data_IF_790390348451
#
_entry.id   IF_790390348451
#
_cell.length_a   1.000
_cell.length_b   1.000
_cell.length_c   1.000
_cell.angle_alpha   90.00
_cell.angle_beta   90.00
_cell.angle_gamma   90.00
#
_symmetry.space_group_name_H-M   'P 1'
#
loop_
_entity.id
_entity.type
_entity.pdbx_description
1 polymer ?
#
# COMPACT_ATOMS: atom_id res chain seq x y z
N UNK A 1 20.61 -2.01 -20.33
CA UNK A 1 19.66 -3.57 -20.60
C UNK A 1 20.56 -4.05 -19.69
N UNK A 2 20.25 -4.55 -19.37
CA UNK A 2 20.85 -6.11 -18.26
C UNK A 2 19.81 -6.47 -17.26
N UNK A 3 18.88 -7.79 -17.94
CA UNK A 3 17.88 -7.82 -16.49
C UNK A 3 18.35 -8.94 -16.47
N UNK A 4 18.46 -9.52 -14.68
CA UNK A 4 19.28 -9.95 -13.96
C UNK A 4 17.82 -10.79 -13.70
N UNK A 5 17.66 -11.99 -13.94
CA UNK A 5 16.97 -13.25 -13.30
C UNK A 5 17.23 -14.58 -12.42
N UNK A 6 17.16 -13.73 -11.62
CA UNK A 6 17.46 -14.21 -10.32
C UNK A 6 16.79 -15.82 -10.24
N UNK A 7 16.81 -16.77 -11.03
CA UNK A 7 16.64 -18.15 -10.76
C UNK A 7 16.96 -18.72 -9.75
N UNK A 8 15.98 -19.00 -8.63
CA UNK A 8 16.51 -19.59 -7.09
C UNK A 8 15.93 -21.03 -7.24
N UNK A 9 16.69 -21.97 -7.42
CA UNK A 9 16.25 -23.29 -7.55
C UNK A 9 15.65 -24.00 -6.06
N UNK A 10 14.71 -24.51 -6.42
CA UNK A 10 14.32 -26.16 -5.97
C UNK A 10 14.37 -25.88 -4.47
N UNK A 11 13.80 -25.96 -3.17
CA UNK A 11 14.00 -26.84 -2.34
C UNK A 11 12.38 -27.58 -2.96
N UNK A 12 12.36 -28.97 -3.06
CA UNK A 12 10.66 -30.13 -3.70
C UNK A 12 10.02 -30.14 -2.40
N UNK A 13 9.05 -29.32 -2.35
CA UNK A 13 8.21 -28.96 -1.47
C UNK A 13 7.08 -30.02 -2.04
N UNK A 14 6.83 -31.15 -1.72
CA UNK A 14 5.51 -31.93 -2.23
C UNK A 14 4.31 -31.08 -1.93
N UNK A 15 3.67 -30.62 -3.13
CA UNK A 15 2.20 -29.81 -3.17
C UNK A 15 1.39 -31.07 -3.02
N UNK A 16 0.81 -31.37 -2.05
CA UNK A 16 -0.31 -31.63 -1.25
C UNK A 16 -1.02 -31.46 -2.57
N UNK A 17 -2.04 -32.08 -3.25
CA UNK A 17 -2.67 -31.67 -4.26
C UNK A 17 -4.13 -31.43 -3.60
N UNK A 18 -4.37 -29.77 -3.20
CA UNK A 18 -5.57 -29.10 -2.42
C UNK A 18 -6.37 -29.69 -3.15
N UNK A 19 -7.15 -31.35 -3.32
CA UNK A 19 -8.52 -31.28 -3.63
C UNK A 19 -9.45 -30.20 -3.11
N UNK A 20 -10.09 -30.19 -3.88
CA UNK A 20 -11.22 -29.49 -3.72
C UNK A 20 -11.86 -29.78 -2.60
N UNK A 21 -12.46 -29.07 -1.26
CA UNK A 21 -12.93 -29.43 -0.50
C UNK A 21 -14.26 -29.15 -0.09
N UNK A 22 -14.52 -28.02 -1.29
CA UNK A 22 -15.79 -27.71 -0.89
C UNK A 22 -16.35 -27.24 0.39
N UNK A 23 -15.37 -26.96 1.92
CA UNK A 23 -15.55 -26.43 2.41
C UNK A 23 -15.89 -24.81 2.47
N UNK A 24 -16.50 -24.08 2.47
CA UNK A 24 -16.64 -22.42 2.44
C UNK A 24 -17.62 -21.82 3.81
N UNK A 25 -16.72 -20.68 3.70
CA UNK A 25 -17.42 -19.72 4.54
C UNK A 25 -18.00 -18.25 3.87
N UNK A 26 -18.85 -18.15 4.67
CA UNK A 26 -19.93 -16.35 4.08
C UNK A 26 -19.91 -15.67 5.12
N UNK A 27 -20.27 -14.75 5.07
CA UNK A 27 -20.52 -13.71 6.00
C UNK A 27 -20.95 -12.77 5.70
N UNK A 28 -20.93 -11.45 6.60
CA UNK A 28 -20.96 -10.27 6.59
C UNK A 28 -20.81 -9.25 7.70
N UNK A 29 -19.78 -8.56 7.57
CA UNK A 29 -19.13 -7.17 8.68
C UNK A 29 -19.82 -6.03 8.98
N UNK A 30 -20.50 -6.10 10.17
CA UNK A 30 -21.63 -4.56 10.18
C UNK A 30 -20.45 -4.03 11.60
N UNK A 31 -20.56 -2.50 11.21
CA UNK A 31 -20.61 -1.52 12.68
C UNK A 31 -21.73 -2.22 13.80
N UNK A 32 -21.32 -2.54 15.09
CA UNK A 32 -22.04 -2.06 15.88
C UNK A 32 -22.53 -1.67 16.40
N UNK A 33 -22.57 0.11 16.56
CA UNK A 33 -22.99 0.89 17.06
C UNK A 33 -23.79 0.96 15.85
N UNK A 34 -23.78 1.37 14.42
CA UNK A 34 -24.36 2.19 13.21
C UNK A 34 -25.37 0.99 12.26
N UNK A 35 -25.61 -0.20 12.99
CA UNK A 35 -25.68 -1.29 11.98
C UNK A 35 -25.17 -1.30 10.98
N UNK A 36 -24.43 -0.15 10.24
CA UNK A 36 -23.78 -0.41 8.45
C UNK A 36 -22.79 -1.49 7.94
N UNK A 37 -23.53 -1.77 7.11
CA UNK A 37 -22.67 -2.88 6.27
C UNK A 37 -20.79 -2.40 6.20
N UNK A 38 -20.29 -3.13 6.69
CA UNK A 38 -18.42 -2.69 6.63
C UNK A 38 -17.65 -2.77 5.44
N UNK A 39 -17.59 -2.41 4.23
CA UNK A 39 -16.98 -2.62 3.42
C UNK A 39 -15.39 -2.96 3.11
N UNK A 40 -14.52 -3.45 2.39
CA UNK A 40 -13.22 -3.81 2.64
C UNK A 40 -12.39 -4.33 4.19
N UNK A 41 -13.29 -4.73 4.69
CA UNK A 41 -12.95 -5.44 6.14
C UNK A 41 -12.09 -6.66 5.90
N UNK A 42 -10.58 -6.94 6.24
CA UNK A 42 -10.29 -7.84 6.17
C UNK A 42 -10.73 -9.04 6.70
N UNK A 43 -10.84 -10.30 6.00
CA UNK A 43 -11.13 -11.51 6.56
C UNK A 43 -10.03 -12.87 6.47
N UNK A 44 -9.68 -13.29 7.56
CA UNK A 44 -8.37 -14.35 7.24
C UNK A 44 -8.65 -15.00 7.97
N UNK A 45 -7.54 -16.45 7.60
CA UNK A 45 -8.06 -17.79 8.67
C UNK A 45 -6.35 -17.79 9.26
N UNK A 46 -6.37 -17.37 10.14
CA UNK A 46 -5.10 -17.14 11.47
C UNK A 46 -4.39 -18.10 10.85
N UNK A 47 -2.85 -17.85 11.00
CA UNK A 47 -1.95 -19.00 10.85
C UNK A 47 -1.45 -19.32 8.87
N UNK A 48 -2.86 -19.40 8.39
CA UNK A 48 -2.17 -19.54 6.64
C UNK A 48 -2.30 -18.06 5.91
N UNK A 49 -2.08 -18.54 4.69
CA UNK A 49 -2.19 -17.51 4.07
C UNK A 49 -3.72 -17.07 2.79
N UNK A 50 -4.88 -17.59 3.55
CA UNK A 50 -5.92 -17.75 2.89
C UNK A 50 -6.89 -16.75 3.66
N UNK A 51 -7.26 -15.44 2.63
CA UNK A 51 -8.19 -14.60 3.33
C UNK A 51 -8.45 -13.89 1.89
N UNK A 52 -9.38 -12.75 2.37
CA UNK A 52 -10.48 -11.95 1.58
C UNK A 52 -10.59 -10.85 2.50
N UNK A 53 -11.81 -10.06 1.63
CA UNK A 53 -12.41 -8.94 1.84
C UNK A 53 -13.69 -8.69 1.98
N UNK A 54 -14.30 -7.81 2.86
CA UNK A 54 -15.59 -7.80 2.09
C UNK A 54 -15.60 -7.20 1.05
N UNK A 55 -17.03 -7.32 0.59
CA UNK A 55 -17.46 -6.21 -0.60
C UNK A 55 -17.69 -4.96 -0.62
N UNK A 56 -18.19 -4.19 -1.18
CA UNK A 56 -19.01 -2.93 -0.95
C UNK A 56 -19.83 -2.75 -0.52
N UNK A 57 -20.58 -4.17 -0.01
CA UNK A 57 -22.01 -4.12 0.49
C UNK A 57 -21.55 -4.65 1.70
N UNK A 58 -20.60 -5.07 2.10
CA UNK A 58 -19.94 -5.50 3.43
C UNK A 58 -19.88 -7.37 3.97
N UNK A 59 -20.36 -7.63 2.53
CA UNK A 59 -20.28 -9.52 2.61
C UNK A 59 -19.00 -9.83 2.10
N UNK A 60 -18.61 -10.99 2.44
CA UNK A 60 -17.73 -11.97 2.24
C UNK A 60 -17.35 -13.28 2.09
N UNK A 61 -17.16 -13.79 1.27
CA UNK A 61 -16.89 -15.22 1.03
C UNK A 61 -15.21 -15.94 1.10
N UNK A 62 -15.50 -17.23 1.22
CA UNK A 62 -13.89 -17.86 1.04
C UNK A 62 -14.02 -19.22 0.89
N UNK A 63 -13.69 -19.49 0.24
CA UNK A 63 -14.06 -20.85 -0.55
C UNK A 63 -12.42 -22.17 -0.97
N UNK A 64 -13.03 -23.45 -1.07
CA UNK A 64 -12.24 -24.49 -1.19
C UNK A 64 -11.15 -24.35 0.18
N UNK A 65 -11.86 -24.23 1.66
CA UNK A 65 -11.03 -24.13 2.92
C UNK A 65 -10.62 -25.15 3.14
N UNK A 66 -9.31 -25.51 3.79
CA UNK A 66 -9.11 -26.35 4.05
C UNK A 66 -9.91 -27.43 5.38
N UNK A 67 -10.03 -28.64 5.53
CA UNK A 67 -10.81 -29.39 6.35
C UNK A 67 -10.07 -28.81 8.00
N UNK A 68 -10.93 -28.83 9.20
CA UNK A 68 -10.38 -28.61 10.41
C UNK A 68 -10.63 -27.54 11.35
N UNK A 69 -10.10 -27.43 12.33
CA UNK A 69 -10.37 -25.81 13.48
C UNK A 69 -9.14 -25.56 13.00
N UNK A 70 -9.86 -24.06 12.83
CA UNK A 70 -9.44 -22.74 12.38
C UNK A 70 -9.66 -21.47 13.40
N UNK A 71 -8.91 -20.11 12.92
CA UNK A 71 -9.48 -19.29 13.86
C UNK A 71 -9.80 -18.13 12.72
N UNK A 72 -10.78 -17.91 12.34
CA UNK A 72 -11.84 -16.77 11.45
C UNK A 72 -11.12 -15.70 12.20
N UNK A 73 -10.23 -14.91 11.67
CA UNK A 73 -10.17 -12.99 12.17
C UNK A 73 -10.46 -12.11 11.17
N UNK A 74 -11.46 -11.29 11.68
CA UNK A 74 -11.64 -9.79 10.97
C UNK A 74 -10.99 -9.07 11.79
N UNK A 75 -10.29 -8.09 10.39
CA UNK A 75 -9.40 -6.94 10.85
C UNK A 75 -9.49 -5.77 10.11
N UNK A 76 -10.03 -4.29 10.80
CA UNK A 76 -9.41 -3.49 9.64
C UNK A 76 -8.86 -2.09 10.81
N UNK A 77 -8.61 -1.26 10.01
CA UNK A 77 -7.95 0.01 10.57
C UNK A 77 -9.11 0.71 10.74
N UNK A 78 -9.11 1.09 12.46
CA UNK A 78 -10.33 1.88 13.12
C UNK A 78 -11.15 1.26 13.70
N UNK A 79 -11.23 -0.15 13.73
CA UNK A 79 -12.07 -1.34 14.34
C UNK A 79 -11.16 -2.29 15.22
N UNK A 80 -11.85 -2.51 16.50
CA UNK A 80 -11.27 -3.59 16.92
C UNK A 80 -11.69 -4.83 16.45
N UNK A 81 -10.34 -5.50 16.22
CA UNK A 81 -10.36 -7.15 15.66
C UNK A 81 -10.77 -8.25 16.39
N UNK A 82 -11.73 -8.69 15.50
CA UNK A 82 -12.30 -10.20 16.32
C UNK A 82 -12.10 -11.60 15.48
N UNK A 83 -12.10 -12.54 16.42
CA UNK A 83 -11.32 -13.98 16.13
C UNK A 83 -12.36 -14.59 16.75
N UNK A 84 -12.95 -15.86 15.74
CA UNK A 84 -13.68 -16.82 16.26
C UNK A 84 -13.42 -18.02 15.47
N UNK A 85 -13.26 -19.14 16.20
CA UNK A 85 -12.94 -20.53 16.41
C UNK A 85 -14.15 -21.00 15.51
N UNK A 86 -13.61 -21.63 14.49
CA UNK A 86 -14.21 -22.20 13.46
C UNK A 86 -14.38 -23.94 12.82
N UNK A 87 -14.91 -24.44 12.52
CA UNK A 87 -14.50 -25.72 12.63
C UNK A 87 -15.27 -26.17 10.80
N UNK A 88 -14.27 -26.34 10.39
CA UNK A 88 -14.61 -26.20 8.88
C UNK A 88 -14.34 -28.07 8.44
N UNK A 89 -15.65 -28.57 7.44
CA UNK A 89 -16.03 -29.47 7.05
C UNK A 89 -16.22 -29.36 5.32
N UNK A 90 -15.54 -30.66 4.80
CA UNK A 90 -16.28 -30.87 3.64
C UNK A 90 -17.58 -30.43 3.27
N UNK A 91 -17.99 -30.30 1.99
CA UNK A 91 -18.79 -30.01 1.32
C UNK A 91 -19.84 -29.00 1.99
N UNK A 92 -19.38 -28.45 3.36
CA UNK A 92 -20.33 -27.38 4.26
C UNK A 92 -19.55 -25.91 3.85
N UNK A 93 -21.18 -25.37 3.76
CA UNK A 93 -21.01 -23.63 4.12
C UNK A 93 -21.28 -23.54 5.64
N UNK A 94 -19.96 -22.35 6.10
CA UNK A 94 -20.30 -22.28 7.31
C UNK A 94 -20.61 -20.28 7.30
N UNK A 95 -21.82 -20.20 7.81
CA UNK A 95 -22.25 -18.70 7.96
C UNK A 95 -21.64 -18.27 9.35
N UNK A 96 -20.65 -16.96 9.12
CA UNK A 96 -20.04 -16.70 9.99
C UNK A 96 -20.43 -14.61 9.89
N UNK A 97 -20.75 -14.00 11.02
CA UNK A 97 -21.52 -13.09 10.62
C UNK A 97 -20.45 -11.82 11.78
N UNK A 98 -19.90 -10.75 11.74
CA UNK A 98 -18.86 -10.19 12.37
C UNK A 98 -19.67 -8.67 12.98
N UNK A 99 -19.64 -8.05 14.31
CA UNK A 99 -19.92 -6.88 14.43
C UNK A 99 -18.52 -6.23 15.03
N UNK A 100 -18.16 -5.16 14.33
CA UNK A 100 -16.75 -4.68 14.77
C UNK A 100 -17.40 -3.48 15.36
N UNK A 101 -16.34 -2.87 16.67
CA UNK A 101 -16.49 -2.07 17.31
C UNK A 101 -15.59 -0.78 17.08
N UNK A 102 -15.65 0.47 16.48
CA UNK A 102 -15.13 1.34 16.02
C UNK A 102 -13.82 1.79 17.35
N UNK A 103 -12.36 1.77 17.13
CA UNK A 103 -11.54 1.77 17.88
C UNK A 103 -10.89 3.35 17.48
N UNK A 104 -10.79 4.60 18.21
CA UNK A 104 -10.13 5.45 17.66
C UNK A 104 -8.79 5.18 18.04
N UNK A 105 -8.39 4.23 18.73
CA UNK A 105 -6.62 4.18 19.60
C UNK A 105 -6.46 2.84 18.73
N UNK A 106 -7.53 2.37 18.10
CA UNK A 106 -6.76 1.23 17.27
C UNK A 106 -4.97 0.88 17.56
N UNK A 107 -4.93 0.42 18.03
CA UNK A 107 -3.67 -0.52 18.61
C UNK A 107 -3.63 -1.95 17.90
N UNK A 108 -4.48 -2.54 17.40
CA UNK A 108 -4.76 -4.16 17.14
C UNK A 108 -4.53 -4.64 15.76
N UNK A 109 -4.24 -3.54 15.18
CA UNK A 109 -3.62 -3.62 13.72
C UNK A 109 -1.98 -4.54 13.69
N UNK A 110 -2.01 -5.03 12.56
CA UNK A 110 -0.93 -5.53 12.36
C UNK A 110 0.61 -4.63 11.56
N UNK A 111 1.36 -4.90 12.24
CA UNK A 111 2.87 -3.90 11.59
C UNK A 111 3.85 -5.01 10.94
N UNK A 112 4.11 -5.26 10.44
CA UNK A 112 5.49 -5.34 9.86
C UNK A 112 6.71 -5.18 9.81
N UNK A 113 6.71 -3.63 9.85
CA UNK A 113 8.05 -3.01 10.21
C UNK A 113 8.71 -3.01 11.43
N UNK A 114 8.24 -3.24 12.25
CA UNK A 114 8.93 -3.46 13.91
C UNK A 114 10.12 -4.01 13.92
N UNK A 115 9.71 -5.27 13.14
CA UNK A 115 10.45 -7.00 13.60
C UNK A 115 10.38 -7.73 12.48
N UNK A 116 9.89 -6.97 11.08
CA UNK A 116 9.96 -7.71 9.87
C UNK A 116 9.15 -8.90 9.87
N UNK A 117 8.36 -9.31 10.98
CA UNK A 117 7.30 -10.20 10.79
C UNK A 117 5.90 -9.37 11.16
N UNK A 118 4.69 -9.97 10.17
CA UNK A 118 3.56 -9.73 11.33
C UNK A 118 3.62 -9.61 12.68
N UNK A 119 3.13 -8.81 13.32
CA UNK A 119 3.17 -8.44 14.56
C UNK A 119 1.82 -7.55 14.90
N UNK A 120 1.29 -7.78 16.37
CA UNK A 120 0.09 -6.86 16.88
C UNK A 120 0.68 -5.56 16.46
N UNK A 121 0.41 -4.46 16.62
CA UNK A 121 0.77 -3.54 16.47
C UNK A 121 0.95 -2.94 18.41
N UNK A 122 0.45 -3.54 19.40
CA UNK A 122 0.61 -2.98 20.68
C UNK A 122 1.69 -4.03 21.33
N UNK A 123 2.09 -5.11 20.81
CA UNK A 123 3.09 -6.13 20.96
C UNK A 123 4.34 -5.29 20.22
N UNK A 124 4.81 -4.55 19.11
CA UNK A 124 5.47 -4.18 18.14
C UNK A 124 6.67 -3.35 19.74
N UNK A 125 7.81 -3.77 19.22
CA UNK A 125 8.93 -3.45 20.16
C UNK A 125 9.03 -2.01 19.71
N UNK A 126 8.56 -1.52 19.10
CA UNK A 126 8.89 0.20 18.70
C UNK A 126 7.25 0.63 18.22
N UNK A 127 7.38 1.93 18.35
CA UNK A 127 6.03 2.55 18.33
C UNK A 127 5.57 2.95 16.86
N UNK A 128 5.10 2.34 16.30
CA UNK A 128 4.26 2.07 14.52
C UNK A 128 3.44 2.73 14.62
N UNK A 129 3.55 3.82 13.55
CA UNK A 129 2.24 4.57 13.51
C UNK A 129 1.32 4.43 11.73
N UNK A 130 0.39 4.29 11.70
CA UNK A 130 -0.38 3.66 10.49
C UNK A 130 -0.90 4.72 9.61
N UNK A 131 0.01 4.82 8.64
CA UNK A 131 -1.17 6.28 7.80
C UNK A 131 -2.25 4.85 6.54
N UNK A 132 -3.31 4.92 6.41
CA UNK A 132 -4.64 4.81 6.28
C UNK A 132 -4.69 4.90 4.65
N UNK A 133 -5.62 4.09 3.48
CA UNK A 133 -5.71 4.72 2.41
C UNK A 133 -6.72 5.94 2.55
N UNK A 134 -7.80 5.50 3.62
CA UNK A 134 -8.60 6.74 4.39
C UNK A 134 -7.83 8.06 4.41
N UNK A 135 -6.90 7.98 4.78
CA UNK A 135 -6.48 9.63 4.91
C UNK A 135 -6.02 10.14 3.55
N UNK A 136 -5.56 9.29 2.45
CA UNK A 136 -5.09 9.35 1.16
C UNK A 136 -6.40 10.07 0.61
N UNK A 137 -7.46 9.61 0.53
CA UNK A 137 -8.66 9.87 -0.08
C UNK A 137 -9.32 11.19 0.59
N UNK A 138 -9.34 11.07 1.76
CA UNK A 138 -9.73 12.58 2.50
C UNK A 138 -9.10 13.96 2.36
N UNK A 139 -7.52 13.26 2.13
CA UNK A 139 -7.02 14.78 1.67
C UNK A 139 -6.64 15.30 0.30
N UNK A 140 -6.90 14.22 -0.67
CA UNK A 140 -6.95 14.11 -2.29
C UNK A 140 -5.38 13.83 -2.26
N UNK A 141 -4.60 12.86 -2.03
CA UNK A 141 -3.13 12.99 -1.53
C UNK A 141 -3.69 11.70 -2.73
N UNK A 142 -2.36 11.85 -3.85
CA UNK A 142 -2.56 11.19 -5.18
C UNK A 142 -1.28 10.60 -4.91
N UNK A 143 0.27 11.02 -4.64
CA UNK A 143 1.29 10.15 -4.08
C UNK A 143 1.41 10.09 -2.31
N UNK A 144 2.83 9.09 -2.02
CA UNK A 144 2.91 8.84 -1.00
C UNK A 144 3.56 10.38 0.02
N UNK A 145 4.13 11.37 -0.91
CA UNK A 145 4.92 12.38 -0.27
C UNK A 145 3.80 13.58 0.32
N UNK A 146 2.39 13.52 -0.47
CA UNK A 146 1.32 14.01 -0.01
C UNK A 146 0.53 13.85 1.14
N UNK A 147 0.38 12.43 1.13
CA UNK A 147 -0.34 11.61 2.23
C UNK A 147 0.85 11.79 3.58
N UNK A 148 2.11 11.87 3.41
CA UNK A 148 2.75 11.65 4.58
C UNK A 148 3.01 13.02 5.49
N UNK A 149 2.21 14.18 4.52
CA UNK A 149 2.66 15.86 5.02
C UNK A 149 1.71 15.99 6.22
N UNK A 150 0.61 14.78 6.14
CA UNK A 150 -0.69 15.21 7.57
C UNK A 150 -0.02 13.95 8.33
N UNK A 151 1.11 13.11 8.58
CA UNK A 151 1.62 12.15 9.89
C UNK A 151 2.46 13.38 10.37
N UNK A 152 2.15 13.21 12.31
CA UNK A 152 2.33 14.11 13.15
C UNK A 152 4.03 13.12 13.23
N UNK A 153 4.66 14.47 13.18
CA UNK A 153 6.20 14.09 13.87
C UNK A 153 7.00 13.74 12.06
N UNK A 154 6.32 13.59 11.01
CA UNK A 154 6.84 13.55 9.67
C UNK A 154 6.56 15.07 9.08
N UNK A 155 7.79 15.48 8.34
CA UNK A 155 8.11 16.56 7.23
C UNK A 155 8.48 16.31 6.32
N UNK A 156 7.88 16.71 5.31
CA UNK A 156 7.74 16.51 4.32
C UNK A 156 8.43 18.06 3.34
N UNK A 157 9.85 17.80 3.34
CA UNK A 157 9.61 19.35 2.72
C UNK A 157 10.66 19.36 1.13
N UNK A 158 10.57 20.29 -0.01
CA UNK A 158 10.72 20.19 -0.87
C UNK A 158 12.22 21.24 -1.00
N UNK A 159 13.49 21.00 -0.64
CA UNK A 159 14.75 21.68 -0.65
C UNK A 159 15.07 21.88 -2.11
N UNK A 160 14.62 22.02 -3.24
CA UNK A 160 14.73 22.47 -4.87
C UNK A 160 13.85 23.00 -5.29
N UNK A 161 13.51 24.19 -5.48
CA UNK A 161 12.65 24.50 -6.11
C UNK A 161 12.43 24.20 -7.98
N UNK A 162 13.67 24.13 -8.75
CA UNK A 162 14.22 24.27 -9.99
C UNK A 162 13.66 22.44 -10.46
N UNK A 163 13.90 21.46 -9.58
CA UNK A 163 14.00 20.01 -9.54
C UNK A 163 12.46 19.44 -9.01
N UNK A 164 12.13 20.13 -7.67
CA UNK A 164 10.90 20.05 -6.89
C UNK A 164 11.53 18.56 -6.02
N UNK A 165 12.72 18.73 -5.35
CA UNK A 165 12.95 17.38 -4.60
C UNK A 165 12.35 17.64 -3.49
N UNK A 166 12.12 16.35 -3.08
CA UNK A 166 10.99 16.15 -1.97
C UNK A 166 11.68 15.02 -0.73
N UNK A 167 12.49 15.37 0.41
CA UNK A 167 12.85 14.70 1.66
C UNK A 167 11.75 14.61 2.90
N UNK A 168 11.71 13.17 3.07
CA UNK A 168 11.06 12.59 4.23
C UNK A 168 11.73 13.26 5.67
N UNK A 169 11.97 14.38 6.64
CA UNK A 169 12.07 14.31 7.58
C UNK A 169 11.31 13.93 9.09
N UNK A 170 12.58 13.13 9.57
CA UNK A 170 11.54 12.15 10.63
C UNK A 170 12.44 13.23 11.88
N UNK A 171 11.64 13.16 13.13
CA UNK A 171 12.29 13.93 14.66
C UNK A 171 13.22 15.32 13.80
N UNK A 172 12.93 15.57 13.00
CA UNK A 172 13.93 17.12 12.75
C UNK A 172 15.42 16.12 11.44
N UNK A 173 15.72 15.08 11.90
CA UNK A 173 16.84 14.34 11.39
C UNK A 173 16.35 14.83 9.28
N UNK A 174 17.73 14.92 8.66
CA UNK A 174 17.50 15.04 6.83
C UNK A 174 17.08 13.96 6.51
N UNK A 175 16.54 13.91 5.24
CA UNK A 175 16.11 12.72 4.83
C UNK A 175 16.52 11.46 4.20
N UNK A 176 18.23 11.80 4.55
CA UNK A 176 19.52 11.26 4.02
C UNK A 176 19.36 10.05 5.35
N UNK A 177 18.72 9.97 6.40
CA UNK A 177 18.67 9.46 7.42
C UNK A 177 17.46 8.59 7.96
N UNK A 178 15.84 8.72 6.64
CA UNK A 178 14.79 8.31 6.77
C UNK A 178 15.17 7.32 5.68
N UNK A 179 14.91 5.85 6.18
CA UNK A 179 14.92 4.70 5.16
C UNK A 179 13.23 4.40 4.25
N UNK A 180 13.26 4.53 3.50
CA UNK A 180 12.13 4.18 2.23
C UNK A 180 12.03 2.80 2.21
N UNK A 181 11.01 2.14 2.37
CA UNK A 181 11.04 0.75 1.82
C UNK A 181 9.59 0.37 1.36
N UNK A 182 9.64 -0.43 -0.01
CA UNK A 182 8.43 -1.02 -0.09
C UNK A 182 8.36 -2.66 0.23
N UNK A 183 7.20 -2.99 0.91
CA UNK A 183 7.15 -4.38 1.36
C UNK A 183 8.57 -4.78 2.38
N UNK A 184 8.90 -4.26 2.97
CA UNK A 184 10.10 -4.20 4.00
C UNK A 184 11.33 -4.56 2.86
N UNK A 185 10.83 -3.69 1.95
CA UNK A 185 12.48 -4.01 0.62
C UNK A 185 12.75 -2.37 0.72
N UNK A 186 14.20 -2.34 1.04
CA UNK A 186 14.96 -0.76 1.05
C UNK A 186 14.82 -0.13 -0.65
N UNK A 187 14.24 0.40 -1.14
CA UNK A 187 14.08 1.62 -2.28
C UNK A 187 15.59 1.36 -3.18
N UNK A 188 15.99 0.55 -3.49
CA UNK A 188 17.73 0.96 -4.40
C UNK A 188 17.78 2.13 -5.05
N UNK A 189 18.38 2.97 -4.80
CA UNK A 189 19.31 3.99 -4.94
C UNK A 189 19.55 5.20 -4.25
N UNK A 190 20.52 5.89 -3.70
CA UNK A 190 20.27 7.09 -3.21
C UNK A 190 19.74 8.16 -4.10
N UNK A 191 19.58 8.25 -5.31
CA UNK A 191 18.76 8.64 -6.50
C UNK A 191 16.98 8.99 -6.48
N UNK A 192 16.95 7.11 -6.35
CA UNK A 192 15.60 7.04 -5.93
C UNK A 192 14.91 7.51 -4.67
N UNK A 193 16.11 7.30 -3.36
CA UNK A 193 15.73 7.75 -2.16
C UNK A 193 15.24 9.33 -2.31
N UNK A 194 15.87 9.82 -3.44
CA UNK A 194 15.93 11.49 -3.20
C UNK A 194 14.31 12.48 -3.90
N UNK A 195 14.36 11.25 -5.43
CA UNK A 195 13.15 11.59 -6.00
C UNK A 195 11.65 10.63 -6.20
N UNK A 196 12.39 9.69 -5.39
CA UNK A 196 11.08 8.78 -5.77
C UNK A 196 9.65 8.93 -4.95
N UNK A 197 9.30 9.57 -3.68
CA UNK A 197 8.52 9.62 -3.06
C UNK A 197 7.43 9.97 -3.27
N UNK A 198 7.53 10.54 -4.93
CA UNK A 198 6.21 11.20 -5.57
C UNK A 198 5.84 10.49 -6.95
N UNK A 199 6.86 9.53 -6.78
CA UNK A 199 6.53 8.46 -8.18
C UNK A 199 6.03 7.01 -7.31
N UNK A 200 6.02 7.50 -5.95
CA UNK A 200 4.54 5.97 -5.60
C UNK A 200 3.84 6.83 -5.18
N UNK A 201 2.50 5.98 -5.97
CA UNK A 201 1.04 6.02 -6.07
C UNK A 201 0.18 6.06 -4.91
N UNK A 202 -0.55 6.68 -4.79
CA UNK A 202 -1.61 6.58 -3.40
C UNK A 202 -2.27 4.95 -3.68
N UNK A 203 -2.46 5.02 -5.10
CA UNK A 203 -3.63 3.69 -5.21
C UNK A 203 -2.83 2.37 -5.18
N UNK A 204 -1.40 2.22 -5.22
CA UNK A 204 -0.70 0.87 -4.73
C UNK A 204 -0.62 0.48 -3.49
N UNK A 205 -1.04 1.42 -2.69
CA UNK A 205 -1.07 2.01 -0.92
C UNK A 205 -2.04 0.67 -0.29
N UNK A 206 -1.59 0.03 0.57
CA UNK A 206 -2.63 -0.87 1.58
C UNK A 206 -2.77 -0.06 2.79
N UNK A 207 -1.31 0.52 3.34
CA UNK A 207 -1.34 1.04 4.36
C UNK A 207 0.32 1.48 4.11
N UNK A 208 0.79 2.65 4.84
CA UNK A 208 2.26 3.22 5.31
C UNK A 208 2.00 3.08 6.63
N UNK A 209 3.16 2.29 6.99
CA UNK A 209 3.64 1.99 8.53
C UNK A 209 5.37 3.18 8.74
N UNK A 210 4.88 3.95 9.75
CA UNK A 210 5.97 5.01 9.94
C UNK A 210 6.30 4.80 11.45
N UNK A 211 7.90 3.88 11.82
CA UNK A 211 8.53 4.44 12.90
C UNK A 211 9.43 5.03 13.02
N UNK A 212 9.76 5.77 14.23
CA UNK A 212 10.25 6.34 14.97
C UNK A 212 11.52 6.71 15.57
N UNK A 213 12.64 6.64 15.53
CA UNK A 213 13.52 6.31 16.19
C UNK A 213 14.73 4.69 15.49
N UNK A 214 15.88 4.62 15.74
CA UNK A 214 16.56 4.05 15.16
C UNK A 214 16.22 2.29 14.42
N UNK A 215 16.12 2.04 13.26
CA UNK A 215 15.94 0.39 13.03
C UNK A 215 17.21 0.46 11.97
N UNK A 216 18.44 1.02 12.52
CA UNK A 216 19.36 0.54 11.31
C UNK A 216 20.21 -1.09 11.35
N UNK A 217 19.20 -1.54 12.91
CA UNK A 217 19.95 -2.97 13.04
C UNK A 217 18.77 -3.75 12.44
N UNK A 218 17.89 -3.28 11.79
CA UNK A 218 16.65 -4.15 10.72
C UNK A 218 16.53 -3.51 9.24
N UNK A 219 17.07 -2.40 8.82
CA UNK A 219 16.40 -1.96 8.02
C UNK A 219 17.82 -1.23 6.82
N UNK A 220 19.19 -1.12 7.66
CA UNK A 220 20.24 -0.53 7.38
C UNK A 220 20.82 0.95 7.50
N UNK A 221 22.42 1.30 7.62
CA UNK A 221 22.56 2.62 7.94
C UNK A 221 21.56 3.64 7.73
N UNK A 222 20.68 3.58 6.73
CA UNK A 222 19.97 5.06 6.75
C UNK A 222 18.59 5.02 7.47
N UNK A 223 18.21 3.95 8.10
CA UNK A 223 17.25 4.20 9.13
C UNK A 223 17.77 4.77 10.59
N UNK A 224 18.13 5.82 10.68
CA UNK A 224 18.90 6.29 11.97
C UNK A 224 17.31 7.27 12.35
N UNK A 225 16.71 7.88 11.78
CA UNK A 225 15.29 9.29 12.04
C UNK A 225 14.15 7.84 12.18
N UNK A 226 14.39 6.97 11.26
CA UNK A 226 13.22 6.27 11.24
C UNK A 226 12.60 5.69 9.80
N UNK A 227 12.22 5.16 10.04
CA UNK A 227 11.33 3.98 8.67
C UNK A 227 10.36 4.44 7.97
N UNK A 228 10.04 4.26 6.95
CA UNK A 228 8.79 4.55 5.85
C UNK A 228 8.12 3.33 5.38
N UNK A 229 8.18 2.36 5.45
CA UNK A 229 7.69 1.29 4.99
C UNK A 229 6.14 1.40 4.19
N UNK A 230 6.05 1.14 3.05
CA UNK A 230 5.11 1.34 2.19
C UNK A 230 4.48 -0.15 2.01
N UNK A 231 3.45 -0.43 2.58
CA UNK A 231 2.79 -2.08 2.14
C UNK A 231 1.83 -2.16 1.31
N UNK A 232 1.98 -2.60 -0.08
CA UNK A 232 1.62 -2.59 -0.92
C UNK A 232 0.27 -3.38 -1.27
N UNK A 233 -1.31 -3.23 -1.89
CA UNK A 233 -1.92 -3.99 -1.95
C UNK A 233 -2.00 -5.25 -2.57
N UNK A 234 -2.17 -6.35 -2.27
CA UNK A 234 -2.52 -7.49 -2.77
C UNK A 234 -4.00 -7.65 -2.95
N UNK A 235 -3.99 -8.56 -4.18
CA UNK A 235 -5.19 -9.01 -4.69
C UNK A 235 -5.81 -9.74 -3.72
N UNK A 236 -7.38 -9.63 -3.86
CA UNK A 236 -7.90 -10.40 -2.57
C UNK A 236 -9.54 -10.74 -2.91
N UNK A 237 -10.29 -10.17 -4.11
CA UNK A 237 -11.14 -10.01 -4.57
C UNK A 237 -11.23 -9.47 -6.19
N UNK A 238 -12.23 -9.56 -6.67
CA UNK A 238 -12.54 -8.94 -8.26
C UNK A 238 -13.32 -7.91 -7.99
N UNK A 239 -11.81 -6.71 -8.53
CA UNK A 239 -12.42 -4.93 -8.13
C UNK A 239 -11.71 -4.32 -9.14
N UNK A 240 -12.55 -3.22 -9.65
CA UNK A 240 -11.54 -2.44 -10.63
C UNK A 240 -12.13 -1.22 -10.34
N UNK A 241 -10.99 -0.27 -10.39
CA UNK A 241 -11.34 0.74 -10.14
C UNK A 241 -10.91 2.24 -11.01
N UNK A 242 -11.16 3.01 -11.53
CA UNK A 242 -11.31 4.26 -12.17
C UNK A 242 -11.23 5.39 -11.27
N UNK A 243 -9.93 6.15 -11.34
CA UNK A 243 -10.41 7.86 -10.90
C UNK A 243 -9.16 8.44 -12.17
N UNK A 244 -10.24 9.69 -11.84
CA UNK A 244 -9.55 11.01 -12.99
C UNK A 244 -9.41 12.11 -12.35
N UNK A 245 -8.59 13.23 -11.69
CA UNK A 245 -8.28 14.03 -11.18
C UNK A 245 -7.81 15.20 -11.92
N UNK A 246 -8.47 16.50 -11.74
CA UNK A 246 -8.12 17.67 -12.51
C UNK A 246 -8.69 18.69 -11.28
N UNK A 247 -6.52 19.15 -11.05
CA UNK A 247 -6.74 20.60 -10.32
C UNK A 247 -5.69 21.53 -10.72
N UNK A 248 -6.72 23.02 -10.89
CA UNK A 248 -6.37 23.95 -11.31
C UNK A 248 -5.44 24.64 -10.05
N UNK A 249 -4.66 25.36 -10.06
CA UNK A 249 -3.75 26.27 -9.43
C UNK A 249 -4.32 27.61 -9.34
N UNK A 250 -4.81 28.82 -10.28
CA UNK A 250 -5.32 29.71 -10.15
C UNK A 250 -5.79 29.70 -11.77
N UNK A 251 -6.01 31.29 -11.76
CA UNK A 251 -6.41 31.72 -13.19
C UNK A 251 -5.75 31.78 -14.15
N UNK A 252 -4.39 30.86 -14.28
CA UNK A 252 -3.00 31.19 -14.82
C UNK A 252 -3.27 29.82 -15.81
N UNK A 253 -3.83 29.08 -16.14
CA UNK A 253 -4.20 27.88 -16.63
C UNK A 253 -3.26 26.56 -15.99
N UNK A 254 -2.51 26.71 -14.94
CA UNK A 254 -1.83 25.94 -14.83
C UNK A 254 -2.31 24.60 -13.55
N UNK A 255 -2.21 23.45 -14.32
CA UNK A 255 -3.24 22.21 -13.71
C UNK A 255 -2.63 21.16 -13.42
N UNK A 256 -3.09 20.14 -12.59
CA UNK A 256 -2.83 18.99 -11.97
C UNK A 256 -3.44 17.94 -12.86
N UNK A 257 -3.08 16.99 -13.47
CA UNK A 257 -4.12 16.19 -14.28
C UNK A 257 -3.33 14.78 -13.61
N UNK A 258 -4.35 13.64 -13.11
CA UNK A 258 -4.04 12.97 -12.46
C UNK A 258 -4.88 11.69 -12.75
N UNK A 259 -4.60 10.60 -13.82
CA UNK A 259 -5.13 9.41 -13.79
C UNK A 259 -4.28 8.08 -13.40
N UNK A 260 -5.34 7.16 -12.63
CA UNK A 260 -5.56 6.53 -12.14
C UNK A 260 -6.25 4.85 -11.77
N UNK A 261 -5.69 3.47 -12.16
CA UNK A 261 -6.33 2.36 -12.90
C UNK A 261 -6.22 1.78 -11.60
N UNK A 262 -6.90 1.02 -11.17
CA UNK A 262 -6.41 -0.38 -10.10
C UNK A 262 -7.53 -1.24 -10.88
N UNK A 263 -6.96 -2.38 -10.99
CA UNK A 263 -7.65 -3.87 -11.55
C UNK A 263 -7.15 -5.35 -10.43
N UNK A 264 -7.98 -5.47 -9.58
CA UNK A 264 -7.80 -6.81 -8.86
C UNK A 264 -8.87 -7.97 -9.37
N UNK A 265 -7.81 -8.88 -9.60
CA UNK A 265 -8.33 -10.69 -10.22
C UNK A 265 -7.86 -11.62 -8.95
N UNK A 266 -9.03 -12.62 -9.04
CA UNK A 266 -8.46 -13.52 -8.13
C UNK A 266 -9.30 -14.69 -8.59
N UNK A 267 -8.68 -16.16 -8.18
CA UNK A 267 -9.09 -16.90 -8.71
C UNK A 267 -10.41 -17.58 -8.16
N UNK A 268 -11.36 -18.27 -8.79
CA UNK A 268 -12.79 -19.07 -8.00
C UNK A 268 -12.47 -19.54 -6.93
N UNK A 269 -10.94 -20.66 -6.87
CA UNK A 269 -10.46 -21.62 -5.73
C UNK A 269 -9.48 -20.72 -4.83
N UNK A 270 -9.18 -19.18 -5.06
CA UNK A 270 -8.34 -18.24 -4.12
C UNK A 270 -7.08 -18.89 -4.60
N UNK A 271 -6.24 -19.25 -5.22
CA UNK A 271 -5.21 -20.13 -5.59
C UNK A 271 -4.54 -18.88 -6.18
N UNK A 272 -4.72 -17.89 -7.11
CA UNK A 272 -4.30 -17.16 -7.82
C UNK A 272 -4.59 -16.00 -7.89
N UNK A 273 -3.78 -14.89 -7.64
CA UNK A 273 -4.26 -13.62 -7.82
C UNK A 273 -3.65 -12.48 -8.55
N UNK A 274 -4.08 -11.10 -8.96
CA UNK A 274 -3.21 -10.10 -9.61
C UNK A 274 -3.42 -9.49 -9.13
N UNK A 275 -3.13 -7.89 -9.01
CA UNK A 275 -3.21 -6.95 -8.65
C UNK A 275 -2.22 -5.84 -9.88
N UNK A 276 -3.36 -5.08 -10.53
CA UNK A 276 -2.23 -4.15 -11.53
C UNK A 276 -3.02 -2.97 -11.42
N UNK A 277 -1.74 -2.14 -11.17
CA UNK A 277 -2.03 -0.62 -10.94
C UNK A 277 -1.74 0.09 -11.67
N UNK A 278 -1.97 1.59 -12.37
CA UNK A 278 -1.45 2.32 -12.89
C UNK A 278 -1.59 3.61 -12.62
N UNK A 279 -0.70 4.85 -12.84
CA UNK A 279 -0.84 6.02 -12.53
C UNK A 279 -0.28 6.98 -13.89
N UNK A 280 -1.11 8.12 -14.54
CA UNK A 280 -0.49 8.95 -14.98
C UNK A 280 -0.99 10.33 -14.56
N UNK A 281 0.23 10.74 -14.60
CA UNK A 281 0.05 12.08 -13.71
C UNK A 281 1.32 13.66 -14.55
N UNK A 282 0.54 14.30 -14.98
CA UNK A 282 0.39 15.21 -15.87
C UNK A 282 0.30 16.52 -14.91
N UNK A 283 1.41 17.75 -14.35
CA UNK A 283 1.80 18.97 -13.83
C UNK A 283 2.06 20.05 -15.08
N UNK A 284 1.30 21.08 -15.10
CA UNK A 284 1.80 22.29 -15.38
C UNK A 284 3.02 23.34 -14.58
N UNK A 285 4.12 23.36 -15.07
CA UNK A 285 4.68 24.14 -14.36
C UNK A 285 4.11 25.41 -14.02
N UNK A 286 4.00 25.86 -12.61
CA UNK A 286 3.35 27.26 -12.16
C UNK A 286 4.30 28.19 -11.42
N UNK A 287 4.09 29.31 -12.16
CA UNK A 287 4.34 30.44 -11.75
C UNK A 287 3.50 31.57 -11.20
N UNK A 288 3.71 31.44 -9.78
CA UNK A 288 2.66 31.74 -8.81
C UNK A 288 2.61 34.08 -9.14
N UNK A 289 3.62 34.47 -8.83
CA UNK A 289 4.11 35.80 -9.00
C UNK A 289 4.13 36.59 -10.43
N UNK A 290 4.27 35.63 -11.56
CA UNK A 290 4.72 36.38 -12.89
C UNK A 290 6.28 36.71 -13.18
N UNK A 291 6.79 35.98 -12.11
CA UNK A 291 8.37 36.58 -12.44
C UNK A 291 9.43 35.87 -13.96
N UNK A 292 8.59 34.80 -14.21
CA UNK A 292 9.42 33.72 -14.66
C UNK A 292 9.85 32.68 -14.57
N UNK A 293 9.84 32.57 -13.05
CA UNK A 293 10.38 31.60 -12.23
C UNK A 293 9.46 30.77 -11.69
N UNK A 294 9.57 29.36 -11.94
CA UNK A 294 7.79 28.43 -11.67
C UNK A 294 8.36 27.91 -10.11
N UNK A 295 7.35 28.03 -9.31
CA UNK A 295 7.46 27.80 -7.44
C UNK A 295 6.76 26.21 -7.42
N UNK A 296 5.95 25.46 -8.82
CA UNK A 296 6.25 24.43 -8.82
C UNK A 296 6.24 23.84 -10.35
N UNK A 297 7.51 22.52 -10.13
CA UNK A 297 8.12 22.45 -11.50
C UNK A 297 6.60 21.68 -12.30
N UNK A 298 7.44 21.50 -13.72
CA UNK A 298 6.49 20.80 -14.76
C UNK A 298 6.67 19.36 -14.15
N UNK A 299 5.90 18.36 -13.76
CA UNK A 299 5.91 17.05 -14.30
C UNK A 299 5.22 16.13 -15.05
N UNK A 300 5.82 14.71 -15.13
CA UNK A 300 4.83 14.22 -16.09
C UNK A 300 5.55 12.74 -15.52
N UNK A 301 4.84 12.01 -14.67
CA UNK A 301 4.92 10.80 -13.95
C UNK A 301 4.06 9.49 -14.64
N UNK A 302 4.44 8.83 -15.04
CA UNK A 302 3.91 7.80 -15.14
C UNK A 302 4.57 6.06 -14.49
N UNK A 303 3.40 5.36 -13.84
CA UNK A 303 3.95 4.26 -12.98
C UNK A 303 3.33 3.20 -13.32
N UNK A 304 3.55 1.88 -13.04
CA UNK A 304 2.72 0.82 -13.42
C UNK A 304 3.25 -0.49 -12.71
N UNK A 305 2.80 -1.61 -11.95
CA UNK A 305 3.07 -1.86 -11.24
C UNK A 305 2.37 -3.64 -11.36
N UNK A 306 2.61 -4.61 -10.95
CA UNK A 306 2.12 -5.88 -10.86
C UNK A 306 2.20 -6.39 -9.34
N UNK A 307 0.93 -7.04 -8.67
CA UNK A 307 1.48 -7.88 -7.74
C UNK A 307 0.78 -9.06 -7.66
N UNK A 308 1.68 -10.24 -8.06
CA UNK A 308 0.71 -11.24 -8.31
C UNK A 308 1.16 -12.40 -7.50
N UNK A 309 0.33 -13.49 -6.83
CA UNK A 309 0.39 -14.36 -5.89
C UNK A 309 0.03 -15.90 -6.82
N UNK A 310 0.40 -16.98 -6.17
CA UNK A 310 0.37 -18.31 -6.52
C UNK A 310 0.25 -19.06 -5.44
N UNK A 311 -0.31 -19.43 -4.22
CA UNK A 311 -0.72 -20.53 -3.39
C UNK A 311 -0.46 -21.73 -3.70
N UNK A 312 0.29 -22.49 -3.09
CA UNK A 312 1.04 -23.66 -3.53
C UNK A 312 0.13 -24.83 -2.03
N UNK A 313 -0.13 -24.05 -0.45
CA UNK A 313 -0.70 -24.75 -0.27
C UNK A 313 -1.54 -23.72 0.69
N UNK A 314 -2.12 -23.94 1.67
CA UNK A 314 -3.05 -23.37 2.88
C UNK A 314 -1.61 -22.05 3.50
N UNK A 315 -0.52 -23.01 3.74
CA UNK A 315 0.43 -22.27 4.49
C UNK A 315 1.79 -21.51 3.36
N UNK A 316 1.82 -21.77 2.35
CA UNK A 316 2.48 -21.54 1.47
C UNK A 316 2.46 -20.58 0.11
N UNK A 317 3.22 -19.68 -0.08
CA UNK A 317 2.24 -18.46 -1.20
C UNK A 317 3.86 -18.13 -1.98
N UNK A 318 4.02 -18.03 -3.37
CA UNK A 318 4.47 -17.59 -4.49
C UNK A 318 4.45 -16.10 -4.62
N UNK A 319 5.20 -15.37 -4.47
CA UNK A 319 4.66 -13.56 -4.44
C UNK A 319 5.57 -12.89 -5.73
N UNK A 320 5.10 -12.65 -6.90
CA UNK A 320 5.53 -11.96 -7.74
C UNK A 320 4.86 -9.98 -7.97
N UNK A 321 6.12 -9.12 -7.53
CA UNK A 321 5.75 -8.05 -7.45
C UNK A 321 7.33 -7.55 -9.00
N UNK A 322 6.29 -6.40 -9.79
CA UNK A 322 6.81 -5.64 -10.13
C UNK A 322 6.41 -4.28 -10.31
N UNK A 323 7.32 -3.52 -10.44
CA UNK A 323 7.03 -1.89 -10.80
C UNK A 323 7.95 -1.49 -11.34
N UNK A 324 7.19 -0.45 -12.56
CA UNK A 324 7.48 0.21 -13.33
C UNK A 324 7.63 1.99 -13.32
N UNK A 325 8.74 2.58 -12.82
CA UNK A 325 7.88 4.14 -12.75
C UNK A 325 8.88 5.02 -13.50
N UNK A 326 8.46 5.89 -14.03
CA UNK A 326 8.96 7.14 -15.01
C UNK A 326 8.93 8.24 -14.72
N UNK A 327 9.77 9.01 -14.39
CA UNK A 327 9.58 10.57 -14.59
C UNK A 327 10.28 11.64 -15.00
N UNK A 328 9.63 12.73 -15.41
CA UNK A 328 10.00 13.75 -16.03
C UNK A 328 9.52 14.74 -15.34
N UNK A 329 10.82 16.14 -14.89
CA UNK A 329 10.84 16.44 -13.86
C UNK A 329 11.49 18.43 -14.71
N UNK A 330 11.14 19.31 -14.72
CA UNK A 330 11.65 20.70 -15.06
C UNK A 330 11.41 21.69 -14.02
N UNK A 331 11.65 22.57 -13.56
CA UNK A 331 11.19 23.86 -12.84
C UNK A 331 12.39 25.03 -12.99
N UNK A 332 11.84 25.84 -12.90
CA UNK A 332 12.98 27.03 -12.61
C UNK A 332 12.27 28.05 -13.69
N UNK A 333 13.84 28.90 -14.86
CA UNK A 333 13.09 29.81 -15.70
C UNK A 333 13.17 28.86 -17.11
N UNK A 334 13.14 30.14 -18.21
CA UNK A 334 12.77 29.73 -19.49
C UNK A 334 12.13 28.10 -19.74
N UNK A 335 11.26 28.28 -19.19
CA UNK A 335 10.51 26.51 -19.27
C UNK A 335 9.92 26.35 -20.91
N UNK A 336 9.95 27.71 -21.61
CA UNK A 336 9.44 27.60 -22.96
C UNK A 336 10.37 26.82 -23.92
N UNK A 337 12.26 27.12 -23.71
CA UNK A 337 13.04 26.34 -24.41
C UNK A 337 13.24 25.09 -24.20
N UNK A 338 14.24 24.63 -24.98
CA UNK A 338 14.68 23.20 -24.88
C UNK A 338 15.22 22.85 -23.59
N UNK A 339 15.29 21.57 -23.04
CA UNK A 339 16.02 21.07 -21.97
C UNK A 339 17.21 21.29 -21.71
N UNK A 340 17.74 20.95 -23.35
CA UNK A 340 19.36 21.31 -22.94
C UNK A 340 19.89 22.77 -23.46
N UNK A 341 18.80 23.83 -23.17
CA UNK A 341 19.37 25.22 -23.99
C UNK A 341 19.17 25.85 -22.36
N UNK A 342 18.37 25.53 -21.48
CA UNK A 342 18.08 26.05 -20.19
C UNK A 342 18.70 25.99 -19.05
#
# INVERSE_FOLDING_TARGET
MVGAVCLLLSSTVYAEDLKSTDANIVGHVIEKSTREHLPYMTVSLKGTTIGTMTDATGHYFLKNLPEGEFTLSVSAVGYKSQERKVVLKRGKTLEENFELEEDMVALDGVVVTANRSETARRLAPTLVKVVTPKLFEQTNSHTLSQGLVFQPGVRVETDCQNCGYSQVRINGLGGKYTQILIDSRPIFSSLAGVYGLEQIPANMIERVEVVRGGGSALFGSSAIAGTVNIITKEPVCNLGSFSHTISNFDSSGSFDNNTALNLSLVSSDNKMGAYVYGQNRYRSAWDSNGDGFSELPKLKNQTIGLNAYYRTSAYSKLSLEYHHMEEFRRGGSGLSLPPHIA
#
